data_IF_834039278682
#
_entry.id   IF_834039278682
#
_cell.length_a   1.000
_cell.length_b   1.000
_cell.length_c   1.000
_cell.angle_alpha   90.00
_cell.angle_beta   90.00
_cell.angle_gamma   90.00
#
_symmetry.space_group_name_H-M   'P 1'
#
loop_
_entity.id
_entity.type
_entity.pdbx_description
1 polymer ?
#
# COMPACT_ATOMS: atom_id res chain seq x y z
N UNK A 1 19.77 2.73 0.86
CA UNK A 1 18.35 2.89 1.03
C UNK A 1 17.68 4.15 2.17
N UNK A 2 17.69 5.64 1.70
CA UNK A 2 17.27 6.70 2.40
C UNK A 2 16.15 6.60 2.83
N UNK A 3 14.96 5.52 2.82
CA UNK A 3 13.66 6.03 3.20
C UNK A 3 13.16 4.34 2.92
N UNK A 4 11.87 3.57 3.82
CA UNK A 4 11.67 2.74 3.38
C UNK A 4 9.39 2.80 3.79
N UNK A 5 8.61 2.57 3.19
CA UNK A 5 7.55 2.47 3.72
C UNK A 5 7.04 1.23 3.98
N UNK A 6 6.04 1.45 4.72
CA UNK A 6 5.65 0.53 5.47
C UNK A 6 3.81 0.57 5.30
N UNK A 7 3.12 -0.62 4.17
CA UNK A 7 1.79 -0.35 3.82
C UNK A 7 1.14 -1.52 3.68
N UNK A 8 0.87 -1.87 5.05
CA UNK A 8 0.04 -2.81 5.21
C UNK A 8 -1.27 -3.19 4.86
N UNK A 9 -2.04 -4.60 4.52
CA UNK A 9 -3.31 -4.84 4.03
C UNK A 9 -4.54 -3.92 4.98
N UNK A 10 -5.14 -2.78 4.17
CA UNK A 10 -6.08 -1.98 5.42
C UNK A 10 -5.83 -1.99 6.74
N UNK A 11 -4.58 -1.78 7.07
CA UNK A 11 -4.27 -1.38 8.62
C UNK A 11 -3.51 -0.72 9.01
N UNK A 12 -2.64 -0.48 10.27
CA UNK A 12 -1.82 0.72 10.53
C UNK A 12 -0.76 -0.13 11.96
N UNK A 13 -1.33 -1.23 11.53
CA UNK A 13 -1.06 -1.86 13.27
C UNK A 13 0.62 -1.51 13.98
N UNK A 14 1.78 -1.92 12.22
CA UNK A 14 2.72 -1.88 12.86
C UNK A 14 3.66 -0.31 12.61
N UNK A 15 2.27 0.52 12.55
CA UNK A 15 3.07 1.95 12.27
C UNK A 15 3.98 2.64 13.28
N UNK A 16 3.55 2.34 14.30
CA UNK A 16 4.67 2.84 15.30
C UNK A 16 6.09 2.50 15.75
N UNK A 17 5.74 0.90 15.47
CA UNK A 17 7.30 -0.19 16.09
C UNK A 17 7.97 0.45 15.09
N UNK A 18 8.01 0.36 13.94
CA UNK A 18 8.26 0.82 12.17
C UNK A 18 8.80 1.64 12.51
N UNK A 19 7.74 2.52 12.87
CA UNK A 19 8.80 4.38 13.01
C UNK A 19 9.71 4.80 13.93
N UNK A 20 9.83 3.87 15.12
CA UNK A 20 10.83 3.59 16.09
C UNK A 20 12.21 3.51 15.54
N UNK A 21 11.67 1.82 15.21
CA UNK A 21 12.91 0.99 14.84
C UNK A 21 13.69 1.70 13.76
N UNK A 22 12.94 2.56 12.66
CA UNK A 22 13.56 3.05 11.52
C UNK A 22 14.63 4.05 12.05
N UNK A 23 13.54 4.88 12.48
CA UNK A 23 14.10 6.25 12.63
C UNK A 23 15.80 5.91 14.17
N UNK A 24 15.82 4.75 15.24
CA UNK A 24 16.73 4.42 15.41
C UNK A 24 17.79 3.62 14.70
N UNK A 25 17.39 3.13 13.50
CA UNK A 25 18.78 3.35 12.56
C UNK A 25 19.29 3.71 11.32
N UNK A 26 18.07 5.02 11.26
CA UNK A 26 18.68 6.66 10.81
C UNK A 26 17.82 6.45 9.34
N UNK A 27 16.93 5.44 9.40
CA UNK A 27 16.18 5.53 8.07
C UNK A 27 15.13 5.52 7.70
N UNK A 28 14.68 7.14 6.80
CA UNK A 28 13.82 7.40 6.81
C UNK A 28 12.12 6.47 7.06
N UNK A 29 10.89 6.46 7.94
CA UNK A 29 9.86 5.83 8.02
C UNK A 29 9.05 6.32 6.90
N UNK A 30 8.41 5.82 6.03
CA UNK A 30 7.22 6.24 5.25
C UNK A 30 6.10 5.76 5.90
N UNK A 31 5.22 5.87 6.47
CA UNK A 31 3.74 5.33 7.05
C UNK A 31 2.97 5.81 6.06
N UNK A 32 2.63 4.35 5.58
CA UNK A 32 0.99 4.47 4.83
C UNK A 32 0.28 3.25 5.05
N UNK A 33 -0.29 3.13 4.27
CA UNK A 33 -1.67 1.66 4.43
C UNK A 33 -1.94 1.40 2.22
N UNK A 34 -1.66 -0.03 2.31
CA UNK A 34 -2.55 -0.44 0.93
C UNK A 34 -3.99 -0.82 1.72
N UNK A 35 -4.94 0.17 1.03
CA UNK A 35 -6.50 0.03 1.61
C UNK A 35 -6.82 -0.40 0.52
N UNK A 36 -8.38 -0.69 0.97
CA UNK A 36 -9.59 -1.33 0.24
C UNK A 36 -10.62 -0.53 -0.37
N UNK A 37 -10.56 -0.07 -1.33
CA UNK A 37 -11.76 1.10 -1.61
C UNK A 37 -12.42 0.16 -2.52
N UNK A 38 -13.93 0.40 -1.91
CA UNK A 38 -15.16 -0.35 -3.11
C UNK A 38 -16.64 0.85 -3.05
N UNK A 39 -17.41 0.33 -4.40
CA UNK A 39 -18.18 1.02 -4.05
C UNK A 39 -19.28 0.68 -3.23
N UNK A 40 -20.10 1.45 -2.38
CA UNK A 40 -21.21 1.83 -1.49
C UNK A 40 -22.06 0.26 -2.35
N UNK A 41 -22.16 -0.97 -1.32
CA UNK A 41 -23.12 -1.97 -1.35
C UNK A 41 -22.01 -2.94 -2.88
N UNK A 42 -20.78 -2.96 -2.86
CA UNK A 42 -20.51 -3.72 -4.10
C UNK A 42 -19.50 -4.68 -3.23
N UNK A 43 -19.58 -6.28 -3.57
CA UNK A 43 -18.87 -7.09 -2.69
C UNK A 43 -17.13 -7.16 -3.45
N UNK A 44 -16.96 -6.38 -4.16
CA UNK A 44 -16.02 -6.44 -5.05
C UNK A 44 -15.03 -5.04 -4.21
N UNK A 45 -13.82 -4.83 -4.09
CA UNK A 45 -13.04 -3.89 -4.03
C UNK A 45 -11.87 -3.64 -4.91
N UNK A 46 -11.16 -3.11 -4.42
CA UNK A 46 -10.09 -2.31 -5.20
C UNK A 46 -8.73 -1.74 -4.10
N UNK A 47 -7.32 -2.31 -4.61
CA UNK A 47 -6.72 -1.56 -3.38
C UNK A 47 -6.21 -0.24 -3.86
N UNK A 48 -5.61 0.15 -3.06
CA UNK A 48 -5.34 1.60 -3.14
C UNK A 48 -4.05 2.10 -2.24
N UNK A 49 -2.90 2.50 -2.68
CA UNK A 49 -1.80 2.68 -1.60
C UNK A 49 -1.74 4.21 -1.35
N UNK A 50 -1.93 4.22 -0.26
CA UNK A 50 -1.48 5.93 0.47
C UNK A 50 -0.28 5.63 0.95
N UNK A 51 0.35 7.27 1.62
CA UNK A 51 1.14 7.20 2.35
C UNK A 51 0.93 8.68 2.74
N UNK A 52 0.87 8.51 4.33
CA UNK A 52 0.66 10.07 4.65
C UNK A 52 1.99 11.24 4.38
N UNK A 53 1.86 12.46 3.90
CA UNK A 53 3.08 13.27 3.87
C UNK A 53 3.46 13.97 4.67
N UNK A 54 2.48 14.04 5.15
CA UNK A 54 2.57 15.17 7.11
C UNK A 54 1.85 14.40 8.05
N UNK A 55 1.63 15.64 8.92
CA UNK A 55 0.94 15.20 10.55
C UNK A 55 -0.52 14.78 9.75
N UNK A 56 -1.25 15.75 9.45
CA UNK A 56 -2.71 15.53 8.41
C UNK A 56 -2.70 14.26 7.89
N UNK A 57 -2.20 13.81 7.36
CA UNK A 57 -2.40 13.03 6.55
C UNK A 57 -2.09 11.82 7.14
N UNK A 58 -1.23 11.60 8.00
CA UNK A 58 -1.02 10.75 9.26
C UNK A 58 -2.31 10.69 9.88
N UNK A 59 -3.36 11.08 10.35
CA UNK A 59 -4.31 11.60 11.15
C UNK A 59 -5.66 10.91 10.71
N UNK A 60 -5.28 11.13 8.83
CA UNK A 60 -6.46 10.86 7.93
C UNK A 60 -6.44 9.37 7.75
N UNK A 61 -4.99 8.88 7.96
CA UNK A 61 -4.63 7.51 7.60
C UNK A 61 -5.49 6.77 8.75
N UNK A 62 -4.97 7.20 9.94
CA UNK A 62 -5.82 7.00 11.22
C UNK A 62 -7.28 6.71 10.62
N UNK A 63 -7.80 7.98 10.63
CA UNK A 63 -9.60 8.13 10.06
C UNK A 63 -9.86 7.04 9.03
N UNK A 64 -9.57 6.82 7.93
CA UNK A 64 -9.63 6.23 7.22
C UNK A 64 -9.93 4.67 7.99
N UNK A 65 -8.86 4.07 8.09
CA UNK A 65 -8.83 2.75 8.96
C UNK A 65 -9.73 2.57 9.87
N UNK A 66 -10.09 3.73 10.67
CA UNK A 66 -11.02 3.44 11.74
C UNK A 66 -12.70 3.25 11.24
N UNK A 67 -12.72 3.71 9.89
CA UNK A 67 -14.13 4.12 9.09
C UNK A 67 -14.18 2.52 8.32
N UNK A 68 -13.22 2.15 7.82
CA UNK A 68 -13.08 1.50 7.07
C UNK A 68 -13.22 -0.23 7.92
N UNK A 69 -12.67 -0.37 9.47
CA UNK A 69 -12.79 -1.39 10.03
C UNK A 69 -14.57 -1.01 10.95
N UNK A 70 -14.56 0.25 11.16
CA UNK A 70 -15.90 0.34 11.99
C UNK A 70 -17.45 0.16 11.27
N UNK A 71 -17.58 0.51 9.95
CA UNK A 71 -18.45 1.59 9.06
C UNK A 71 -18.58 0.48 7.53
N UNK A 72 -16.83 0.15 7.37
CA UNK A 72 -17.13 -0.51 5.87
C UNK A 72 -16.25 -1.50 5.85
N UNK A 73 -16.83 -2.60 7.02
CA UNK A 73 -16.08 -3.74 7.21
C UNK A 73 -16.85 -5.11 6.33
N UNK A 74 -16.74 -6.00 5.34
CA UNK A 74 -17.42 -7.01 4.78
C UNK A 74 -16.32 -8.34 5.27
N UNK A 75 -15.74 -8.57 4.23
CA UNK A 75 -14.56 -9.81 4.18
C UNK A 75 -13.46 -8.67 4.87
N UNK A 76 -13.53 -7.30 4.12
CA UNK A 76 -11.66 -6.27 3.97
C UNK A 76 -12.15 -4.97 4.78
N UNK A 77 -11.54 -4.94 5.71
CA UNK A 77 -11.88 -3.26 5.96
C UNK A 77 -11.53 -2.19 4.66
N UNK A 78 -12.94 -1.75 4.78
CA UNK A 78 -13.00 -0.70 3.35
C UNK A 78 -13.68 0.52 3.44
N UNK A 79 -13.57 1.38 2.17
CA UNK A 79 -14.10 2.46 2.38
C UNK A 79 -13.96 3.14 1.38
N UNK A 80 -15.10 4.07 1.00
CA UNK A 80 -15.68 4.48 -0.53
C UNK A 80 -14.99 5.80 -1.18
N UNK A 81 -14.51 5.92 -2.03
CA UNK A 81 -14.25 7.11 -2.68
C UNK A 81 -14.87 8.48 -2.23
N UNK A 82 -16.42 9.12 -1.23
CA UNK A 82 -16.72 9.97 -0.66
C UNK A 82 -15.61 9.78 0.59
N UNK A 83 -15.54 9.38 1.10
CA UNK A 83 -14.88 8.87 2.45
C UNK A 83 -13.31 9.02 2.10
N UNK A 84 -12.69 8.71 0.95
CA UNK A 84 -11.41 9.19 0.57
C UNK A 84 -11.46 10.70 0.26
N UNK A 85 -12.54 10.99 -0.21
CA UNK A 85 -12.77 12.86 -0.96
C UNK A 85 -12.31 13.63 0.47
N UNK A 86 -13.37 13.35 1.60
CA UNK A 86 -13.02 13.77 2.81
C UNK A 86 -11.79 13.51 3.53
N UNK A 87 -10.75 12.78 3.79
CA UNK A 87 -9.54 12.89 4.43
C UNK A 87 -8.64 12.49 3.70
N UNK A 88 -8.19 12.94 2.24
CA UNK A 88 -7.39 13.00 1.39
C UNK A 88 -6.43 13.74 1.68
N UNK A 89 -6.48 14.55 2.69
CA UNK A 89 -5.19 16.20 3.00
C UNK A 89 -4.83 15.41 3.84
N UNK A 90 -3.43 15.52 3.07
CA UNK A 90 -1.60 15.37 3.88
C UNK A 90 -1.39 13.75 3.45
N UNK A 91 -2.31 13.45 2.32
CA UNK A 91 -1.92 11.97 1.32
C UNK A 91 -1.29 12.02 0.05
N UNK A 92 -0.02 11.16 0.02
CA UNK A 92 0.47 10.43 -0.78
C UNK A 92 -0.76 9.77 -1.91
N UNK A 93 -0.43 9.41 -3.03
CA UNK A 93 -1.90 8.54 -3.35
C UNK A 93 -1.03 7.60 -5.12
N UNK A 94 -1.16 6.23 -5.12
CA UNK A 94 -0.59 5.55 -6.27
C UNK A 94 -1.72 4.49 -6.59
N UNK A 95 -1.72 4.39 -7.64
CA UNK A 95 -2.41 3.66 -8.79
C UNK A 95 -2.58 2.08 -7.70
N UNK A 96 -1.77 1.74 -7.26
CA UNK A 96 -1.61 0.75 -6.35
C UNK A 96 -1.30 -0.42 -7.22
N UNK A 97 -0.87 -1.59 -7.16
CA UNK A 97 -0.70 -3.22 -7.24
C UNK A 97 -2.02 -3.19 -8.43
N UNK A 98 -1.42 -4.72 -9.15
CA UNK A 98 -2.66 -5.22 -10.09
C UNK A 98 -3.91 -5.17 -9.80
N UNK A 99 -4.00 -5.55 -8.49
CA UNK A 99 -5.55 -5.02 -7.36
C UNK A 99 -6.24 -3.73 -7.78
N UNK A 100 -5.64 -2.78 -7.83
CA UNK A 100 -5.86 -1.63 -8.20
C UNK A 100 -7.26 -1.27 -8.99
N UNK A 101 -7.69 -0.38 -9.17
CA UNK A 101 -8.67 -0.16 -9.68
C UNK A 101 -8.26 -0.18 -11.44
N UNK A 102 -7.18 1.01 -11.48
CA UNK A 102 -7.03 1.06 -13.23
C UNK A 102 -6.37 0.10 -13.44
N UNK A 103 -5.73 -0.53 -12.98
CA UNK A 103 -4.87 -1.95 -13.58
C UNK A 103 -6.04 -2.93 -13.79
N UNK A 104 -7.32 -3.41 -12.94
CA UNK A 104 -8.32 -4.04 -13.68
C UNK A 104 -9.35 -3.99 -14.71
N UNK A 105 -9.45 -2.20 -14.89
CA UNK A 105 -10.03 -1.65 -15.78
C UNK A 105 -9.04 -2.13 -17.40
N UNK A 106 -7.75 -2.36 -16.82
CA UNK A 106 -6.61 -2.31 -17.83
C UNK A 106 -6.77 -3.58 -19.16
N UNK A 107 -6.82 -4.14 -17.59
CA UNK A 107 -6.92 -5.53 -18.04
C UNK A 107 -8.25 -6.16 -18.22
N UNK A 108 -9.25 -5.39 -18.41
CA UNK A 108 -10.78 -5.74 -18.71
C UNK A 108 -10.82 -5.09 -20.55
N UNK A 109 -10.02 -4.80 -20.71
CA UNK A 109 -9.76 -3.53 -21.93
C UNK A 109 -10.52 -2.38 -22.47
N UNK A 110 -10.55 -1.90 -20.87
CA UNK A 110 -11.31 -0.86 -20.52
C UNK A 110 -10.21 0.77 -20.82
N UNK A 111 -9.56 1.16 -22.03
CA UNK A 111 -8.77 2.39 -21.30
C UNK A 111 -9.75 3.45 -20.83
N UNK A 112 -10.74 3.61 -21.55
CA UNK A 112 -11.52 4.91 -21.83
C UNK A 112 -11.51 5.11 -19.89
N UNK A 113 -12.38 4.00 -19.56
CA UNK A 113 -12.88 3.95 -18.20
C UNK A 113 -11.36 4.27 -17.33
N UNK A 114 -10.46 3.63 -17.51
CA UNK A 114 -9.32 3.53 -16.82
C UNK A 114 -8.30 4.95 -16.54
N UNK A 115 -8.72 6.14 -17.95
CA UNK A 115 -8.84 7.04 -18.12
C UNK A 115 -9.19 7.97 -16.83
N UNK A 116 -10.20 7.75 -16.71
CA UNK A 116 -11.84 8.20 -16.01
C UNK A 116 -11.33 7.93 -14.86
N UNK A 117 -10.90 6.85 -14.39
CA UNK A 117 -10.60 6.30 -12.67
C UNK A 117 -9.32 7.36 -12.72
N UNK A 118 -7.99 7.44 -13.29
CA UNK A 118 -6.54 8.16 -13.15
C UNK A 118 -7.15 9.70 -13.03
N UNK A 119 -8.09 10.11 -14.23
CA UNK A 119 -8.95 11.55 -14.24
C UNK A 119 -8.90 12.54 -13.00
N UNK A 120 -9.90 10.90 -11.93
CA UNK A 120 -10.52 11.25 -10.82
C UNK A 120 -9.37 11.42 -9.87
N UNK A 121 -8.84 10.81 -9.64
CA UNK A 121 -7.50 10.56 -8.45
C UNK A 121 -6.83 11.43 -8.81
N UNK A 122 -6.35 11.81 -10.10
CA UNK A 122 -5.46 13.27 -10.11
C UNK A 122 -6.35 14.65 -10.24
N UNK A 123 -7.46 14.82 -10.24
CA UNK A 123 -8.02 15.64 -9.74
C UNK A 123 -8.24 15.49 -8.40
N UNK A 124 -8.35 14.82 -7.30
CA UNK A 124 -8.11 14.45 -6.11
C UNK A 124 -7.31 15.13 -5.33
N UNK A 125 -6.04 14.71 -6.03
CA UNK A 125 -5.01 14.05 -5.40
C UNK A 125 -3.57 15.33 -5.99
N UNK A 126 -3.84 15.88 -7.41
CA UNK A 126 -3.08 16.56 -7.90
C UNK A 126 -2.01 15.74 -8.38
N UNK A 127 -0.76 16.60 -7.51
CA UNK A 127 0.46 16.71 -7.88
C UNK A 127 1.32 15.14 -6.66
N UNK A 128 0.07 14.80 -5.54
CA UNK A 128 0.42 13.77 -4.79
C UNK A 128 0.22 12.70 -5.31
N UNK A 129 -0.77 12.69 -6.61
CA UNK A 129 -1.05 11.54 -7.07
C UNK A 129 -0.02 10.89 -8.45
N UNK A 130 0.78 9.80 -8.20
CA UNK A 130 1.63 9.05 -8.78
C UNK A 130 0.48 7.57 -9.62
N UNK A 131 0.99 6.94 -10.95
CA UNK A 131 0.90 6.42 -11.47
C UNK A 131 2.13 4.65 -11.19
N UNK A 132 1.32 3.68 -10.53
CA UNK A 132 2.47 2.84 -10.04
C UNK A 132 2.30 1.81 -11.43
N UNK A 133 3.93 1.37 -11.28
CA UNK A 133 4.19 0.35 -11.67
C UNK A 133 5.16 -1.06 -11.23
N UNK A 134 4.92 -2.55 -11.37
CA UNK A 134 5.08 -3.71 -10.62
C UNK A 134 5.33 -4.31 -11.76
N UNK A 135 7.31 -4.58 -12.06
CA UNK A 135 7.15 -6.20 -12.63
C UNK A 135 8.29 -7.46 -12.00
N UNK A 136 7.47 -8.14 -12.06
CA UNK A 136 7.99 -9.87 -11.71
C UNK A 136 8.53 -10.50 -13.17
N UNK A 137 8.04 -10.13 -14.28
CA UNK A 137 9.19 -11.04 -15.05
C UNK A 137 8.47 -12.21 -15.22
N UNK A 138 6.94 -12.96 -15.20
CA UNK A 138 6.69 -14.51 -14.71
C UNK A 138 7.00 -15.02 -15.95
N UNK A 139 6.88 -14.45 -17.35
CA UNK A 139 7.77 -15.55 -17.97
C UNK A 139 9.10 -16.15 -17.72
N UNK A 140 10.05 -15.38 -17.20
CA UNK A 140 11.53 -16.20 -16.76
C UNK A 140 11.42 -17.54 -16.14
N UNK A 141 10.02 -17.67 -15.32
CA UNK A 141 9.52 -18.44 -14.84
C UNK A 141 9.09 -19.77 -15.04
N UNK A 142 8.62 -19.39 -16.39
CA UNK A 142 7.85 -20.83 -17.12
C UNK A 142 8.74 -21.81 -17.29
N UNK A 143 10.29 -22.06 -17.30
CA UNK A 143 10.64 -23.28 -17.66
C UNK A 143 10.50 -24.53 -16.25
N UNK A 144 11.01 -23.43 -15.58
CA UNK A 144 10.36 -24.42 -14.01
C UNK A 144 9.23 -25.10 -13.42
N UNK A 145 8.34 -24.55 -14.30
CA UNK A 145 6.85 -25.10 -13.80
C UNK A 145 6.54 -25.71 -15.04
N UNK A 146 7.36 -26.29 -16.12
CA UNK A 146 6.72 -26.46 -17.70
C UNK A 146 5.99 -27.90 -17.35
N UNK A 147 6.49 -28.65 -16.42
CA UNK A 147 5.92 -30.12 -16.15
C UNK A 147 4.74 -30.18 -15.28
N UNK A 148 4.05 -28.88 -15.00
CA UNK A 148 2.56 -28.46 -14.61
C UNK A 148 1.74 -27.82 -15.37
N UNK A 149 1.03 -28.37 -16.29
CA UNK A 149 0.13 -27.61 -17.24
C UNK A 149 -0.43 -26.52 -16.54
N UNK A 150 -1.36 -27.03 -15.34
CA UNK A 150 -2.32 -26.34 -14.83
C UNK A 150 -1.67 -24.59 -14.38
N UNK A 151 -0.25 -24.77 -13.24
CA UNK A 151 0.63 -24.06 -12.34
C UNK A 151 0.72 -22.84 -13.96
N UNK A 152 1.45 -23.76 -15.30
CA UNK A 152 1.80 -23.13 -16.20
C UNK A 152 1.24 -22.07 -16.86
N UNK A 153 -0.27 -22.82 -17.18
CA UNK A 153 -1.48 -22.29 -17.22
C UNK A 153 -1.71 -20.04 -16.30
N UNK A 154 -1.66 -20.67 -15.69
CA UNK A 154 -1.71 -19.55 -14.34
C UNK A 154 -1.14 -18.77 -14.64
N UNK A 155 0.45 -18.89 -14.80
CA UNK A 155 1.23 -17.89 -14.82
C UNK A 155 1.27 -17.40 -16.38
N UNK A 156 1.56 -18.00 -16.95
CA UNK A 156 1.10 -17.62 -18.18
C UNK A 156 -0.16 -16.28 -18.35
N UNK A 157 -0.77 -16.52 -17.69
CA UNK A 157 -2.07 -15.50 -17.17
C UNK A 157 -1.79 -14.32 -16.78
N UNK A 158 -0.76 -14.71 -15.61
CA UNK A 158 -0.45 -13.56 -14.78
C UNK A 158 0.90 -12.85 -15.58
N UNK A 159 1.51 -13.35 -16.66
CA UNK A 159 2.56 -12.96 -17.30
C UNK A 159 1.92 -11.75 -18.18
N UNK A 160 0.95 -12.55 -18.67
CA UNK A 160 -0.09 -11.47 -19.58
C UNK A 160 -0.59 -10.41 -19.03
N UNK A 161 -1.44 -10.67 -18.06
CA UNK A 161 -2.14 -9.12 -17.17
C UNK A 161 -1.10 -8.47 -17.13
N UNK A 162 0.37 -8.61 -16.47
CA UNK A 162 1.51 -7.76 -15.78
C UNK A 162 1.99 -6.84 -17.06
N UNK A 163 1.75 -7.45 -18.57
CA UNK A 163 1.96 -7.06 -19.87
C UNK A 163 1.04 -5.95 -19.96
N UNK A 164 -0.07 -6.03 -20.06
CA UNK A 164 -1.28 -5.66 -20.10
C UNK A 164 -1.64 -4.18 -19.40
N UNK A 165 -1.65 -5.05 -17.90
CA UNK A 165 -1.64 -2.88 -17.41
C UNK A 165 -0.61 -2.38 -16.71
N UNK A 166 0.78 -3.16 -17.13
CA UNK A 166 2.23 -2.02 -17.05
C UNK A 166 2.45 -1.52 -18.33
N UNK A 167 1.77 -1.54 -19.74
CA UNK A 167 1.72 -0.96 -20.74
C UNK A 167 0.88 0.13 -20.69
N UNK A 168 -0.56 -0.40 -20.33
CA UNK A 168 -1.68 0.36 -20.28
C UNK A 168 -1.43 1.62 -19.19
N UNK A 169 -0.43 1.45 -17.86
CA UNK A 169 -0.30 2.64 -16.80
C UNK A 169 0.69 3.34 -17.56
N UNK A 170 2.05 3.03 -18.33
CA UNK A 170 2.59 3.70 -18.84
C UNK A 170 1.96 4.69 -19.84
N UNK A 171 1.32 4.22 -20.83
CA UNK A 171 0.54 4.54 -21.69
C UNK A 171 -0.61 5.81 -20.91
N UNK A 172 -1.19 5.91 -19.64
CA UNK A 172 -2.16 6.57 -19.49
C UNK A 172 -0.98 7.78 -18.81
N UNK A 173 0.12 7.67 -18.28
CA UNK A 173 1.33 8.43 -17.74
C UNK A 173 1.57 9.18 -18.54
N UNK A 174 2.17 8.87 -20.01
CA UNK A 174 2.24 9.55 -21.19
C UNK A 174 1.18 10.90 -21.55
N UNK A 175 -0.24 9.92 -21.85
CA UNK A 175 -1.04 10.67 -22.41
C UNK A 175 -1.69 11.88 -20.93
N UNK A 176 -1.67 11.56 -20.37
CA UNK A 176 -1.67 12.34 -18.87
C UNK A 176 -1.03 13.49 -18.65
N UNK A 177 0.52 13.33 -18.73
CA UNK A 177 1.28 13.71 -18.32
C UNK A 177 1.61 13.61 -16.55
N UNK A 178 0.85 12.62 -15.65
CA UNK A 178 1.14 12.25 -14.45
C UNK A 178 2.73 11.45 -14.26
N UNK A 179 3.24 11.78 -13.41
CA UNK A 179 4.41 10.83 -12.83
C UNK A 179 3.96 9.07 -12.32
N UNK A 180 5.52 8.44 -12.91
CA UNK A 180 4.99 6.83 -12.71
C UNK A 180 5.73 7.10 -11.53
N UNK A 181 5.30 5.70 -10.82
CA UNK A 181 6.28 5.28 -9.74
C UNK A 181 6.36 3.55 -9.53
N UNK A 182 7.65 3.52 -9.60
CA UNK A 182 8.75 1.71 -9.70
C UNK A 182 7.95 1.41 -8.38
N UNK A 183 7.40 -0.11 -8.19
CA UNK A 183 7.67 -0.70 -6.44
C UNK A 183 7.72 -2.12 -6.97
N UNK A 184 7.70 -3.10 -5.60
CA UNK A 184 7.85 -3.97 -6.15
C UNK A 184 6.82 -5.49 -5.74
N UNK A 185 5.80 -4.51 -4.50
CA UNK A 185 4.89 -5.23 -3.58
C UNK A 185 5.43 -5.89 -3.14
N UNK A 186 6.67 -5.65 -2.12
CA UNK A 186 7.28 -6.77 -1.13
C UNK A 186 6.32 -7.04 -0.03
N UNK A 187 6.60 -8.42 0.38
CA UNK A 187 5.84 -9.26 1.26
C UNK A 187 6.77 -10.27 2.51
N UNK A 188 8.26 -10.00 1.93
CA UNK A 188 9.85 -10.93 2.46
C UNK A 188 11.17 -9.93 1.92
N UNK A 189 11.50 -10.51 3.32
CA UNK A 189 12.92 -9.48 3.27
C UNK A 189 13.65 -10.16 1.76
N UNK A 190 14.15 -11.44 1.87
CA UNK A 190 14.93 -12.04 1.39
C UNK A 190 14.61 -13.05 -0.06
N UNK A 191 15.09 -12.62 -1.26
CA UNK A 191 14.26 -13.86 -2.16
C UNK A 191 13.93 -15.85 -1.88
N UNK A 192 15.50 -15.81 -0.78
CA UNK A 192 15.31 -17.16 -0.13
C UNK A 192 13.78 -17.28 0.65
N UNK A 193 13.17 -16.54 1.62
CA UNK A 193 12.63 -16.36 1.72
C UNK A 193 10.61 -17.15 1.34
N UNK A 194 10.93 -16.69 0.68
CA UNK A 194 9.77 -17.27 -0.91
C UNK A 194 8.79 -18.54 -0.51
N UNK A 195 9.60 -19.19 0.33
CA UNK A 195 8.84 -20.95 0.83
C UNK A 195 8.16 -20.35 2.18
N UNK A 196 8.98 -20.22 3.11
CA UNK A 196 8.16 -20.09 4.35
C UNK A 196 7.07 -18.58 3.87
N UNK A 197 7.07 -17.73 3.19
CA UNK A 197 6.35 -16.66 2.61
C UNK A 197 5.03 -17.86 2.37
N UNK A 198 5.31 -18.61 1.24
CA UNK A 198 3.86 -19.62 0.51
C UNK A 198 3.28 -20.42 1.80
N UNK A 199 4.08 -20.99 2.75
CA UNK A 199 3.56 -21.01 3.65
C UNK A 199 2.85 -20.79 4.96
N UNK A 200 3.16 -19.71 4.96
CA UNK A 200 2.66 -18.27 5.73
C UNK A 200 1.03 -17.81 5.31
N UNK A 201 0.60 -18.03 3.62
CA UNK A 201 -0.45 -17.82 2.88
C UNK A 201 -1.58 -19.40 3.06
N UNK A 202 -0.69 -20.25 2.80
CA UNK A 202 -1.50 -21.64 3.18
C UNK A 202 -2.12 -21.42 4.74
N UNK A 203 -1.05 -21.13 5.52
CA UNK A 203 -1.88 -21.15 7.64
C UNK A 203 -2.88 -20.64 6.97
N UNK A 204 -2.71 -19.36 6.64
CA UNK A 204 -3.50 -17.77 6.68
C UNK A 204 -5.29 -18.65 6.23
N UNK A 205 -4.95 -19.50 4.95
CA UNK A 205 -6.08 -19.60 3.96
C UNK A 205 -6.67 -20.97 4.37
N UNK A 206 -6.34 -21.75 5.14
CA UNK A 206 -6.94 -23.39 5.40
C UNK A 206 -5.95 -24.23 4.21
N UNK A 207 -5.22 -23.80 3.83
CA UNK A 207 -5.10 -24.67 2.58
C UNK A 207 -3.44 -25.20 2.82
N UNK A 208 -3.56 -26.42 1.56
CA UNK A 208 -1.70 -27.37 1.72
C UNK A 208 -0.87 -26.69 0.73
N UNK A 209 0.47 -26.99 1.44
CA UNK A 209 1.20 -25.99 0.57
C UNK A 209 1.21 -27.08 -1.21
N UNK A 210 0.56 -28.53 -0.85
CA UNK A 210 0.89 -29.43 -2.29
C UNK A 210 -0.40 -29.22 -2.97
N UNK A 211 -1.75 -28.45 -2.64
CA UNK A 211 -2.41 -27.66 -3.28
C UNK A 211 -2.28 -26.96 -4.36
N UNK A 212 -2.93 -27.06 -5.46
CA UNK A 212 -2.24 -26.38 -7.17
C UNK A 212 -3.47 -25.09 -7.24
N UNK A 213 -4.40 -25.32 -6.51
CA UNK A 213 -5.62 -24.18 -6.12
C UNK A 213 -5.83 -23.56 -5.36
N UNK A 214 -4.82 -22.65 -5.00
CA UNK A 214 -4.45 -21.69 -4.26
C UNK A 214 -4.14 -20.52 -4.45
N UNK A 215 -3.87 -19.35 -3.58
CA UNK A 215 -2.66 -18.31 -4.00
C UNK A 215 -1.35 -19.11 -4.13
N UNK A 216 -0.54 -18.40 -4.85
CA UNK A 216 0.40 -19.12 -4.41
C UNK A 216 1.67 -18.02 -5.62
N UNK A 217 2.32 -17.39 -4.57
CA UNK A 217 3.25 -16.55 -5.32
C UNK A 217 4.27 -17.39 -5.60
N UNK A 218 5.11 -18.08 -4.67
CA UNK A 218 6.18 -19.36 -5.20
C UNK A 218 6.69 -19.45 -6.59
N UNK A 219 5.41 -19.65 -7.39
CA UNK A 219 6.00 -19.99 -8.80
C UNK A 219 7.08 -18.55 -9.29
N UNK A 220 7.05 -17.25 -9.21
CA UNK A 220 7.49 -16.82 -9.39
C UNK A 220 8.28 -15.78 -8.00
N UNK A 221 9.41 -16.57 -7.49
CA UNK A 221 9.49 -15.78 -5.64
C UNK A 221 10.13 -14.13 -6.39
N UNK A 222 9.41 -13.19 -6.28
CA UNK A 222 10.13 -12.32 -6.90
C UNK A 222 9.34 -10.63 -5.67
N UNK A 223 8.51 -11.35 -4.86
CA UNK A 223 8.17 -10.70 -3.94
C UNK A 223 9.11 -9.96 -2.50
N UNK A 224 10.34 -10.14 -2.52
CA UNK A 224 11.01 -10.07 -1.39
C UNK A 224 11.62 -8.07 -1.56
N UNK A 225 12.28 -7.66 -1.11
CA UNK A 225 12.90 -6.45 -0.55
C UNK A 225 13.89 -6.35 -1.74
N UNK A 226 14.09 -5.79 -2.71
CA UNK A 226 14.85 -5.72 -4.04
C UNK A 226 15.96 -4.57 -3.15
N UNK A 227 17.62 -4.80 -3.77
CA UNK A 227 17.99 -4.05 -4.14
C UNK A 227 17.90 -2.88 -4.56
N UNK A 228 18.58 -1.90 -4.86
CA UNK A 228 18.55 -0.64 -6.20
C UNK A 228 18.84 -0.81 -7.30
N UNK A 229 19.75 -2.34 -7.27
CA UNK A 229 20.56 -2.89 -8.40
C UNK A 229 19.40 -3.58 -9.13
N UNK A 230 18.43 -4.13 -8.60
CA UNK A 230 17.62 -5.22 -8.94
C UNK A 230 16.26 -4.57 -9.54
N UNK A 231 16.39 -3.55 -8.55
CA UNK A 231 14.80 -2.20 -9.29
C UNK A 231 15.31 -1.70 -10.94
N UNK A 232 16.11 -1.30 -10.53
CA UNK A 232 17.18 -0.63 -12.21
C UNK A 232 17.29 -1.51 -13.45
N UNK A 233 17.65 -2.89 -12.90
CA UNK A 233 17.45 -4.40 -13.72
C UNK A 233 16.23 -4.53 -14.40
N UNK A 234 15.38 -4.19 -13.37
CA UNK A 234 13.77 -3.99 -13.89
C UNK A 234 12.73 -3.44 -14.56
N UNK A 235 13.63 -1.92 -14.60
CA UNK A 235 13.08 -0.71 -15.29
C UNK A 235 13.90 0.25 -16.05
N UNK A 236 14.68 -0.76 -17.12
CA UNK A 236 15.88 -0.09 -17.50
C UNK A 236 15.55 1.29 -18.56
N UNK A 237 14.46 0.70 -18.99
CA UNK A 237 13.43 1.60 -19.83
C UNK A 237 12.47 2.74 -19.49
N UNK A 238 12.43 2.65 -18.31
CA UNK A 238 11.71 3.75 -17.44
C UNK A 238 12.37 4.57 -15.67
N UNK A 239 13.91 5.19 -16.71
CA UNK A 239 14.47 5.30 -14.82
C UNK A 239 13.94 6.30 -14.09
N UNK A 240 12.98 7.23 -15.22
CA UNK A 240 12.33 8.38 -14.20
C UNK A 240 11.37 7.10 -13.15
N UNK A 241 10.74 6.59 -13.09
CA UNK A 241 9.93 5.58 -12.62
C UNK A 241 10.25 5.25 -11.23
N UNK A 242 11.64 5.30 -11.15
CA UNK A 242 12.57 5.12 -10.18
C UNK A 242 13.23 6.27 -9.53
N UNK A 243 13.26 7.16 -10.11
CA UNK A 243 13.56 8.60 -9.69
C UNK A 243 12.50 9.07 -8.54
N UNK A 244 11.23 9.26 -9.14
CA UNK A 244 10.02 9.62 -9.07
C UNK A 244 9.64 8.63 -6.85
N UNK A 245 10.01 7.49 -7.16
CA UNK A 245 10.11 6.75 -5.78
C UNK A 245 10.53 7.99 -4.78
N UNK A 246 12.22 8.62 -4.88
CA UNK A 246 12.75 9.44 -3.97
C UNK A 246 11.95 10.54 -4.10
N UNK A 247 11.90 11.39 -4.78
CA UNK A 247 10.74 12.88 -5.00
C UNK A 247 9.37 12.51 -3.96
N UNK A 248 8.96 10.84 -4.17
CA UNK A 248 7.61 10.66 -3.59
C UNK A 248 8.02 10.53 -2.31
N UNK A 249 9.09 10.02 -1.46
CA UNK A 249 9.55 9.53 -0.16
C UNK A 249 10.19 11.43 0.52
N UNK A 250 10.70 11.86 -0.37
CA UNK A 250 10.96 13.15 -0.09
C UNK A 250 9.99 14.50 0.09
N UNK A 251 8.84 14.25 -0.16
CA UNK A 251 7.28 14.88 0.03
C UNK A 251 6.85 14.25 1.58
N UNK A 252 7.20 13.19 1.95
CA UNK A 252 6.77 12.75 3.35
C UNK A 252 7.56 13.04 4.57
N UNK A 253 7.11 13.48 5.39
CA UNK A 253 7.70 13.82 6.48
C UNK A 253 6.81 14.08 7.64
N UNK A 254 6.53 12.84 8.43
CA UNK A 254 5.69 12.54 9.41
C UNK A 254 6.52 12.82 10.64
N UNK A 255 6.23 13.12 11.71
CA UNK A 255 6.51 12.82 12.85
C UNK A 255 6.08 12.52 13.97
N UNK A 256 6.09 11.34 14.84
CA UNK A 256 5.04 11.03 15.88
C UNK A 256 6.09 11.47 17.19
N UNK A 257 5.14 12.32 17.93
CA UNK A 257 5.41 12.55 19.23
C UNK A 257 5.44 11.12 20.63
N UNK A 258 6.43 11.03 20.70
CA UNK A 258 6.81 9.58 21.54
C UNK A 258 6.98 9.92 22.69
N UNK A 259 6.61 9.23 24.13
CA UNK A 259 7.12 9.46 25.32
C UNK A 259 5.91 10.60 25.86
N UNK A 260 5.11 11.22 25.42
CA UNK A 260 4.02 11.97 25.84
C UNK A 260 3.31 11.39 26.07
N UNK A 261 2.51 12.04 27.84
CA UNK A 261 1.16 12.03 28.19
C UNK A 261 -0.07 12.68 27.52
N UNK A 262 -0.60 12.25 27.45
CA UNK A 262 -2.04 12.64 26.74
C UNK A 262 -3.27 12.57 27.94
N UNK A 263 -3.30 13.50 29.02
CA UNK A 263 -4.31 13.01 29.59
C UNK A 263 -5.67 13.79 29.49
N UNK A 264 -6.51 13.00 29.94
CA UNK A 264 -8.31 13.84 29.54
C UNK A 264 -8.43 14.81 30.34
N UNK A 265 -9.17 15.85 29.50
CA UNK A 265 -10.07 16.77 30.11
C UNK A 265 -10.78 16.04 31.17
N UNK A 266 -10.20 16.66 32.54
CA UNK A 266 -11.45 16.17 33.86
C UNK A 266 -12.04 17.76 33.91
N UNK A 267 -13.66 17.32 33.94
CA UNK A 267 -14.49 18.09 34.69
C UNK A 267 -14.50 18.65 36.47
N UNK A 268 -13.62 19.79 36.17
CA UNK A 268 -13.47 20.39 37.64
C UNK A 268 -14.79 21.75 38.08
N UNK A 269 -14.87 21.45 39.05
CA UNK A 269 -15.33 22.86 39.80
C UNK A 269 -14.96 23.81 40.01
N UNK A 270 -15.77 25.16 39.36
CA UNK A 270 -14.82 26.55 39.07
C UNK A 270 -13.96 26.98 40.12
N UNK A 271 -12.77 27.25 39.72
CA UNK A 271 -11.64 27.53 40.73
C UNK A 271 -10.97 26.36 41.32
N UNK A 272 -11.12 25.06 40.90
CA UNK A 272 -10.13 24.04 41.01
C UNK A 272 -9.32 23.59 40.15
N UNK A 273 -8.53 23.17 40.50
CA UNK A 273 -7.27 22.53 39.64
C UNK A 273 -7.19 21.06 39.42
N UNK A 274 -6.87 20.27 39.00
CA UNK A 274 -6.53 18.69 39.10
C UNK A 274 -5.63 18.40 40.37
N UNK A 275 -4.25 19.29 40.40
CA UNK A 275 -3.73 18.74 41.56
C UNK A 275 -4.23 19.23 42.63
N UNK A 276 -5.15 20.04 42.93
CA UNK A 276 -6.09 20.84 44.01
C UNK A 276 -6.96 20.06 44.06
N UNK A 277 -7.98 19.05 43.56
CA UNK A 277 -8.83 17.64 43.72
C UNK A 277 -7.79 16.81 43.95
N UNK A 278 -6.95 16.49 43.46
CA UNK A 278 -5.91 15.03 43.72
C UNK A 278 -5.25 15.16 45.16
N UNK A 279 -4.61 16.17 45.73
CA UNK A 279 -4.66 17.01 46.94
C UNK A 279 -5.21 16.34 47.81
N UNK A 280 -6.96 17.55 47.96
CA UNK A 280 -8.37 16.54 48.61
C UNK A 280 -8.26 15.27 48.90
N UNK A 281 -8.63 14.84 47.35
CA UNK A 281 -9.07 13.32 47.43
C UNK A 281 -7.87 12.36 48.32
N UNK A 282 -6.55 12.32 48.54
CA UNK A 282 -5.72 12.20 49.04
C UNK A 282 -5.40 12.59 50.33
N UNK A 283 -5.73 13.60 50.74
CA UNK A 283 -5.38 13.89 52.18
C UNK A 283 -4.49 14.63 52.49
N UNK A 284 -3.21 15.21 51.30
CA UNK A 284 -2.09 15.86 51.27
C UNK A 284 -2.03 16.79 50.95
#
# INVERSE_FOLDING_TARGET
>A
MPAVALTDHGVMYGAVEFYKECTKEGIKPLIGMEAYVAEKNSRENNHLLLLASDREGYQNLMKLSTIAHLEGFYYRPRFDKETLTTYHKGLICTSACPKGEVAQLLNENSYSKAKEAVEWYHHLFGDRYYLEIQRHHYEDYFDTIKDNSRLLDQLKRLAKTEKTWVEGVVKLSRDLGIRLVATNDAHYLEAADATAQDALVCISTGKNMSDVDRLRYIDAPTFHLCSPEEMAGLFPDLPDALSNTLRAAEKCDVKIELGKWYFPNIDLPDGQTATRQASQTLGI
#
